data_IF_526980930426
#
_entry.id   IF_526980930426
#
_cell.length_a   1.000
_cell.length_b   1.000
_cell.length_c   1.000
_cell.angle_alpha   90.00
_cell.angle_beta   90.00
_cell.angle_gamma   90.00
#
_symmetry.space_group_name_H-M   'P 1'
#
loop_
_entity.id
_entity.type
_entity.pdbx_description
1 polymer ?
#
# COMPACT_ATOMS: atom_id res chain seq x y z
N UNK A 1 -1.39 5.20 -22.90
CA UNK A 1 -0.23 5.45 -21.79
C UNK A 1 -0.26 4.00 -20.74
N UNK A 2 1.00 3.28 -20.14
CA UNK A 2 0.66 2.13 -19.14
C UNK A 2 0.72 3.10 -18.21
N UNK A 3 0.07 2.84 -17.09
CA UNK A 3 0.06 2.77 -15.75
C UNK A 3 0.55 1.70 -14.57
N UNK A 4 1.59 2.30 -13.88
CA UNK A 4 2.42 1.20 -12.81
C UNK A 4 1.70 1.18 -11.50
N UNK A 5 1.71 0.51 -10.61
CA UNK A 5 1.68 0.71 -9.29
C UNK A 5 3.09 0.37 -8.22
N UNK A 6 3.25 1.02 -7.25
CA UNK A 6 4.22 0.83 -6.47
C UNK A 6 3.51 1.37 -4.86
N UNK A 7 3.84 0.17 -4.47
CA UNK A 7 3.60 -0.16 -2.86
C UNK A 7 4.52 -0.03 -1.88
N UNK A 8 4.37 0.60 -0.84
CA UNK A 8 5.28 0.62 -0.10
C UNK A 8 4.46 0.72 1.76
N UNK A 9 4.73 -0.23 2.32
CA UNK A 9 4.71 -0.80 3.27
C UNK A 9 5.51 0.18 4.52
N UNK A 10 4.88 0.65 5.53
CA UNK A 10 6.15 0.82 6.57
C UNK A 10 5.43 0.76 8.22
N UNK A 11 5.83 0.75 8.82
CA UNK A 11 5.83 0.35 10.65
C UNK A 11 5.39 1.85 11.47
N UNK A 12 4.73 2.15 11.87
CA UNK A 12 4.77 3.22 13.14
C UNK A 12 5.06 2.86 14.27
N UNK A 13 5.77 3.60 14.89
CA UNK A 13 6.02 3.10 16.21
C UNK A 13 6.85 4.42 16.90
N UNK A 14 5.59 5.44 17.56
CA UNK A 14 5.42 6.56 18.40
C UNK A 14 5.78 7.07 19.83
N UNK A 15 6.49 6.83 20.34
CA UNK A 15 6.32 7.22 22.16
C UNK A 15 5.44 8.75 22.24
N UNK A 16 4.72 8.45 22.77
CA UNK A 16 3.97 9.88 23.55
C UNK A 16 4.56 10.68 24.76
N UNK A 17 4.95 11.60 24.98
CA UNK A 17 6.05 12.00 26.04
C UNK A 17 5.46 13.08 26.66
N UNK A 18 5.93 13.19 27.74
CA UNK A 18 5.06 14.73 28.74
C UNK A 18 5.00 16.26 27.69
N UNK A 19 5.61 16.32 26.90
CA UNK A 19 5.60 17.42 25.74
C UNK A 19 4.47 17.16 24.48
N UNK A 20 4.09 16.08 24.80
CA UNK A 20 2.65 15.24 23.87
C UNK A 20 0.97 15.80 24.31
N UNK A 21 1.25 16.15 25.70
CA UNK A 21 0.17 16.61 26.34
C UNK A 21 -1.01 17.79 25.93
N UNK A 22 -0.59 18.84 25.11
CA UNK A 22 -1.37 19.76 24.43
C UNK A 22 -1.27 19.69 23.18
N UNK A 23 -0.91 19.12 21.75
CA UNK A 23 -0.24 18.96 20.90
C UNK A 23 -0.99 17.38 20.16
N UNK A 24 -1.64 17.88 19.07
CA UNK A 24 -2.42 16.54 18.03
C UNK A 24 -0.81 16.54 17.49
N UNK A 25 -0.28 14.52 17.57
CA UNK A 25 0.73 14.54 17.34
C UNK A 25 0.43 13.44 15.93
N UNK A 26 0.93 14.39 14.77
CA UNK A 26 0.60 13.50 13.37
C UNK A 26 0.98 12.06 13.53
N UNK A 27 0.33 10.79 13.85
CA UNK A 27 0.61 9.73 13.39
C UNK A 27 1.45 9.22 12.05
N UNK A 28 0.03 10.18 11.55
CA UNK A 28 0.41 9.60 9.67
C UNK A 28 0.28 10.98 9.11
N UNK A 29 0.46 11.26 7.79
CA UNK A 29 0.42 12.29 6.87
C UNK A 29 0.76 11.79 5.24
N UNK A 30 0.15 12.15 4.50
CA UNK A 30 0.56 11.74 3.03
C UNK A 30 1.02 13.38 2.48
N UNK A 31 1.40 13.95 3.24
CA UNK A 31 1.37 15.62 2.62
C UNK A 31 2.84 15.58 1.58
N UNK A 32 3.56 14.13 1.23
CA UNK A 32 4.63 13.91 1.03
C UNK A 32 4.37 13.64 -0.78
N UNK A 33 2.96 13.40 -0.88
CA UNK A 33 2.34 12.42 -2.27
C UNK A 33 1.29 13.01 -2.42
N UNK A 34 1.23 14.17 -3.78
CA UNK A 34 0.45 14.63 -4.20
C UNK A 34 0.01 14.59 -5.32
N UNK A 35 -1.39 14.14 -5.95
CA UNK A 35 -1.60 13.55 -7.38
C UNK A 35 -0.94 14.75 -8.32
N UNK A 36 -0.38 14.74 -9.17
CA UNK A 36 0.25 15.45 -10.46
C UNK A 36 1.81 15.30 -9.96
N UNK A 37 2.32 15.14 -8.77
CA UNK A 37 3.83 15.55 -8.24
C UNK A 37 5.08 14.25 -8.83
N UNK A 38 5.87 14.50 -9.50
CA UNK A 38 6.67 13.33 -9.48
C UNK A 38 6.97 12.51 -8.84
N UNK A 39 6.78 11.19 -8.64
CA UNK A 39 7.31 10.71 -7.23
C UNK A 39 8.90 9.90 -7.88
N UNK A 40 9.12 9.04 -9.29
CA UNK A 40 10.19 8.48 -9.66
C UNK A 40 10.28 9.52 -10.87
N UNK A 41 11.42 9.39 -12.00
CA UNK A 41 11.73 10.33 -12.79
C UNK A 41 10.87 9.69 -13.97
N UNK A 42 10.31 11.12 -14.69
CA UNK A 42 9.22 10.49 -15.83
C UNK A 42 7.58 9.79 -15.66
N UNK A 43 8.05 9.93 -13.78
CA UNK A 43 6.69 9.29 -13.64
C UNK A 43 5.24 10.42 -12.88
N UNK A 44 4.40 10.92 -13.32
CA UNK A 44 3.35 11.02 -12.24
C UNK A 44 2.25 10.64 -11.68
N UNK A 45 2.17 10.95 -10.18
CA UNK A 45 1.32 10.31 -9.76
C UNK A 45 -0.03 10.51 -9.96
N UNK A 46 -0.96 9.48 -10.50
CA UNK A 46 -2.83 9.44 -10.83
C UNK A 46 -3.13 9.34 -9.61
N UNK A 47 -2.88 8.33 -8.96
CA UNK A 47 -3.64 8.47 -7.66
C UNK A 47 -3.05 7.73 -6.57
N UNK A 48 -3.38 8.03 -5.35
CA UNK A 48 -2.91 7.70 -3.89
C UNK A 48 -4.00 7.00 -2.80
N UNK A 49 -3.87 6.00 -2.59
CA UNK A 49 -4.52 5.46 -1.20
C UNK A 49 -3.42 4.85 -0.45
N UNK A 50 -3.86 4.81 1.00
CA UNK A 50 -3.33 4.22 2.01
C UNK A 50 -4.19 3.42 2.91
N UNK A 51 -4.02 2.15 3.44
CA UNK A 51 -4.50 1.35 3.98
C UNK A 51 -4.05 1.42 5.21
N UNK A 52 -4.78 1.41 6.50
CA UNK A 52 -4.16 1.02 7.54
C UNK A 52 -4.48 -0.65 8.27
N UNK A 53 -4.06 -1.36 8.51
CA UNK A 53 -3.93 -2.92 8.72
C UNK A 53 -3.89 -2.66 10.23
N UNK A 54 -3.18 -1.89 11.04
CA UNK A 54 -2.94 -2.16 12.50
C UNK A 54 -2.73 -0.37 13.09
N UNK A 55 -3.41 -0.75 14.25
CA UNK A 55 -3.04 -0.01 14.88
C UNK A 55 -3.66 0.35 16.73
N UNK A 56 -2.40 0.11 17.84
CA UNK A 56 -2.58 -0.05 18.62
C UNK A 56 -2.19 0.86 19.63
N UNK A 57 -2.36 1.36 20.56
CA UNK A 57 -1.34 2.08 21.73
C UNK A 57 -1.44 1.13 23.11
N UNK A 58 0.27 0.89 23.48
CA UNK A 58 0.37 0.53 24.43
C UNK A 58 0.29 1.52 25.75
N UNK A 59 -0.12 1.29 26.83
CA UNK A 59 -0.05 2.60 28.03
C UNK A 59 -0.01 1.92 28.92
N UNK A 60 1.00 2.36 30.01
CA UNK A 60 1.40 2.01 31.19
C UNK A 60 1.79 3.68 31.53
N UNK A 61 0.43 3.53 32.87
CA UNK A 61 0.13 5.03 33.51
C UNK A 61 0.23 4.63 35.29
N UNK A 62 1.72 5.37 35.54
CA UNK A 62 1.92 4.84 36.96
C UNK A 62 1.88 6.44 37.75
N UNK A 63 1.46 7.97 37.05
CA UNK A 63 1.27 8.34 37.32
C UNK A 63 -0.09 8.32 38.43
N UNK A 64 -1.24 7.98 38.24
CA UNK A 64 -2.25 7.44 38.43
C UNK A 64 -2.26 7.02 39.88
N UNK A 65 -3.60 6.90 40.69
CA UNK A 65 -4.25 6.32 41.78
C UNK A 65 -4.35 4.96 41.24
N UNK A 66 -4.32 3.79 41.82
CA UNK A 66 -4.55 2.73 41.27
C UNK A 66 -6.17 2.41 41.03
N UNK A 67 -6.91 2.41 39.67
CA UNK A 67 -8.10 2.11 39.79
C UNK A 67 -8.52 0.82 40.42
N UNK A 68 -9.40 0.34 41.09
CA UNK A 68 -10.10 -0.93 41.71
C UNK A 68 -10.62 -1.59 40.15
N UNK A 69 -10.44 -3.03 40.38
CA UNK A 69 -10.99 -3.92 39.48
C UNK A 69 -12.94 -3.56 39.48
N UNK A 70 -13.01 -3.81 38.44
CA UNK A 70 -15.00 -4.05 38.35
C UNK A 70 -15.37 -4.87 39.75
N UNK A 71 -16.12 -4.87 40.49
CA UNK A 71 -16.68 -5.85 41.62
C UNK A 71 -18.31 -6.35 40.90
N UNK A 72 -17.78 -7.56 40.44
CA UNK A 72 -18.35 -8.14 39.62
C UNK A 72 -19.54 -9.48 41.15
N UNK A 73 -20.79 -9.60 41.14
CA UNK A 73 -21.19 -9.96 42.13
C UNK A 73 -22.15 -11.15 41.55
N UNK A 74 -22.63 -12.90 42.13
CA UNK A 74 -22.98 -13.83 41.63
C UNK A 74 -24.39 -13.92 40.86
N UNK A 75 -25.33 -12.84 41.33
CA UNK A 75 -26.31 -12.43 40.74
C UNK A 75 -26.41 -11.18 39.76
N UNK A 76 -25.23 -10.66 39.35
CA UNK A 76 -25.14 -9.99 38.14
C UNK A 76 -25.50 -10.42 37.31
N UNK A 77 -26.37 -9.67 36.10
CA UNK A 77 -26.87 -9.88 35.05
C UNK A 77 -25.69 -9.18 34.12
N UNK A 78 -25.51 -9.82 33.00
CA UNK A 78 -24.01 -9.50 31.92
C UNK A 78 -24.66 -7.67 31.72
N UNK A 79 -25.70 -7.00 31.40
CA UNK A 79 -26.10 -5.63 31.03
C UNK A 79 -25.23 -5.15 32.81
N UNK A 80 -25.66 -5.82 33.74
CA UNK A 80 -25.44 -4.86 35.16
C UNK A 80 -23.60 -4.86 34.98
N UNK A 81 -22.85 -6.25 34.63
CA UNK A 81 -21.71 -6.13 34.69
C UNK A 81 -20.90 -5.72 33.45
N UNK A 82 -21.27 -5.36 32.58
CA UNK A 82 -21.15 -4.54 31.58
C UNK A 82 -21.38 -2.19 31.87
N UNK A 83 -22.03 -2.11 32.67
CA UNK A 83 -22.31 -1.19 33.49
C UNK A 83 -21.38 -0.97 34.89
N UNK A 84 -21.13 -2.24 35.24
CA UNK A 84 -20.13 -1.76 35.96
C UNK A 84 -18.32 -1.56 35.57
N UNK A 85 -18.14 -1.93 34.50
CA UNK A 85 -16.98 -2.27 33.52
C UNK A 85 -17.32 -0.80 33.32
N UNK A 86 -17.86 -0.40 32.29
CA UNK A 86 -18.12 1.20 31.70
C UNK A 86 -17.74 2.25 33.46
N UNK A 87 -18.41 1.73 34.34
CA UNK A 87 -18.54 3.00 35.42
C UNK A 87 -17.03 2.88 36.04
N UNK A 88 -16.33 1.66 35.94
CA UNK A 88 -14.62 1.60 36.33
C UNK A 88 -13.90 2.64 36.14
N UNK A 89 -14.40 2.54 34.14
CA UNK A 89 -13.75 3.02 32.83
C UNK A 89 -13.77 4.37 33.17
N UNK A 90 -15.30 4.81 32.80
CA UNK A 90 -14.89 6.63 33.08
C UNK A 90 -15.76 7.50 34.41
N UNK A 91 -15.44 6.64 35.68
CA UNK A 91 -15.46 7.82 36.60
C UNK A 91 -14.17 6.89 37.72
N UNK A 92 -13.01 6.17 37.15
CA UNK A 92 -11.92 6.52 37.72
C UNK A 92 -11.05 7.04 37.40
N UNK A 93 -10.33 7.72 38.62
CA UNK A 93 -9.18 8.77 37.49
C UNK A 93 -8.06 7.87 36.92
N UNK A 94 -8.14 8.86 35.15
CA UNK A 94 -8.10 8.58 33.83
C UNK A 94 -6.97 9.59 33.40
N UNK A 95 -5.96 9.39 32.74
CA UNK A 95 -5.37 9.50 31.90
C UNK A 95 -6.33 9.60 29.96
N UNK A 96 -6.65 10.75 29.00
CA UNK A 96 -7.63 10.50 28.04
C UNK A 96 -7.00 10.36 26.89
N UNK A 97 -6.75 9.43 26.11
CA UNK A 97 -6.36 9.79 24.90
C UNK A 97 -7.00 9.69 23.51
N UNK A 98 -7.24 10.80 22.97
CA UNK A 98 -8.48 10.96 21.20
C UNK A 98 -7.38 10.85 20.28
N UNK A 99 -8.47 10.05 19.18
CA UNK A 99 -7.71 10.23 17.98
C UNK A 99 -8.58 11.02 17.04
N UNK A 100 -7.71 11.52 16.22
CA UNK A 100 -8.21 12.54 15.31
C UNK A 100 -7.77 12.05 13.89
N UNK A 101 -9.23 12.75 13.11
CA UNK A 101 -8.93 12.34 11.60
C UNK A 101 -8.84 14.07 10.71
N UNK A 102 -7.78 14.34 9.98
CA UNK A 102 -7.63 15.48 9.29
C UNK A 102 -8.23 15.07 7.61
N UNK A 103 -8.85 15.35 6.57
CA UNK A 103 -9.18 15.30 5.88
C UNK A 103 -8.04 15.63 4.97
N UNK A 104 -7.61 17.27 5.26
CA UNK A 104 -6.52 18.28 4.78
C UNK A 104 -5.41 18.14 5.16
N UNK A 105 -4.27 17.59 4.44
CA UNK A 105 -2.82 17.59 5.15
C UNK A 105 -2.03 18.61 5.59
N UNK A 106 -2.71 19.80 4.51
CA UNK A 106 -1.59 20.91 5.02
C UNK A 106 -2.53 22.33 5.96
N UNK A 107 -4.19 21.83 6.09
CA UNK A 107 -4.60 22.63 7.17
C UNK A 107 -4.89 21.86 7.73
N UNK A 108 -4.33 21.11 9.03
CA UNK A 108 -4.40 20.21 9.89
C UNK A 108 -6.20 20.40 10.47
N UNK A 109 -7.16 20.67 10.03
CA UNK A 109 -8.62 20.61 10.53
C UNK A 109 -8.74 19.35 10.89
N UNK A 110 -8.47 18.96 11.77
CA UNK A 110 -8.46 17.84 12.89
C UNK A 110 -10.31 17.49 13.55
N UNK A 111 -10.43 16.33 12.80
CA UNK A 111 -12.18 16.22 13.10
C UNK A 111 -11.49 14.56 14.45
N UNK A 112 -12.46 15.05 15.87
CA UNK A 112 -12.70 14.11 16.43
C UNK A 112 -13.05 12.72 16.49
N UNK A 113 -12.32 11.60 16.17
CA UNK A 113 -12.79 10.23 15.78
C UNK A 113 -13.39 9.32 17.07
N UNK A 114 -12.70 9.45 18.49
CA UNK A 114 -12.73 8.66 19.38
C UNK A 114 -11.98 8.54 20.56
N UNK A 115 -12.37 8.78 21.40
CA UNK A 115 -11.47 8.66 22.92
C UNK A 115 -11.48 7.22 23.86
N UNK A 116 -9.95 6.71 24.14
CA UNK A 116 -9.79 5.99 24.95
C UNK A 116 -9.83 6.71 26.85
N UNK A 117 -9.80 5.56 27.60
CA UNK A 117 -9.43 5.82 29.02
C UNK A 117 -8.94 4.99 29.01
N UNK A 118 -7.54 6.07 29.80
CA UNK A 118 -5.89 5.43 30.00
C UNK A 118 -6.25 5.71 32.03
N UNK A 119 -6.36 4.31 32.60
CA UNK A 119 -6.30 3.65 33.41
C UNK A 119 -5.03 3.66 34.26
N UNK A 120 -4.68 3.03 35.37
CA UNK A 120 -3.64 2.54 36.25
C UNK A 120 -4.62 1.12 36.69
N UNK A 121 -4.65 0.29 36.09
CA UNK A 121 -5.51 -0.69 36.88
C UNK A 121 -4.85 -1.95 37.69
N UNK A 122 -5.16 -1.90 39.14
CA UNK A 122 -4.68 -2.79 40.19
C UNK A 122 -4.23 -3.84 39.61
N UNK A 123 -2.96 -4.36 39.59
CA UNK A 123 -2.44 -5.71 39.00
C UNK A 123 -2.07 -6.02 38.24
N UNK A 124 -2.45 -5.05 36.89
CA UNK A 124 -2.16 -5.00 35.76
C UNK A 124 -1.36 -4.04 35.08
N UNK A 125 0.82 -4.02 35.18
CA UNK A 125 1.17 -2.61 34.79
C UNK A 125 0.72 -1.71 33.50
N UNK A 126 0.18 -2.30 32.73
CA UNK A 126 0.29 -1.89 31.63
C UNK A 126 -1.30 -2.43 30.63
N UNK A 127 -1.83 -1.75 29.46
CA UNK A 127 -3.16 -2.20 28.77
C UNK A 127 -2.66 -1.86 27.09
N UNK A 128 -3.16 -2.51 26.41
CA UNK A 128 -3.18 -2.78 25.32
C UNK A 128 -4.14 -2.15 24.68
N UNK A 129 -4.58 -1.15 23.93
CA UNK A 129 -5.60 -0.37 23.06
C UNK A 129 -5.54 -0.91 21.57
N UNK A 130 -6.97 -1.43 20.86
CA UNK A 130 -7.18 -1.12 20.18
C UNK A 130 -7.59 0.04 18.86
N UNK A 131 -6.39 0.76 18.33
CA UNK A 131 -7.26 1.82 18.14
C UNK A 131 -7.93 1.96 16.68
N UNK A 132 -7.66 1.06 15.71
CA UNK A 132 -8.30 0.62 14.65
C UNK A 132 -10.06 0.21 14.73
N UNK A 133 -10.55 0.32 15.75
CA UNK A 133 -11.82 0.01 16.09
C UNK A 133 -12.65 0.95 16.26
N UNK A 134 -11.63 2.05 16.72
CA UNK A 134 -12.68 3.64 16.35
C UNK A 134 -12.61 4.15 15.31
N UNK A 135 -12.05 3.68 14.07
CA UNK A 135 -11.94 4.19 12.97
C UNK A 135 -12.97 3.36 12.05
N UNK A 136 -13.14 2.12 12.30
CA UNK A 136 -13.95 1.26 11.74
C UNK A 136 -14.16 -0.20 11.88
N UNK A 137 -14.63 -0.77 11.64
CA UNK A 137 -15.37 -2.22 12.03
C UNK A 137 -14.77 -2.94 10.35
N UNK A 138 -14.36 -2.59 9.35
CA UNK A 138 -13.72 -3.22 8.91
C UNK A 138 -12.57 -3.87 8.88
N UNK A 139 -11.62 -4.14 8.22
CA UNK A 139 -10.22 -4.86 7.84
C UNK A 139 -9.52 -3.82 8.14
N UNK A 140 -9.53 -2.78 7.12
CA UNK A 140 -8.29 -1.59 6.86
C UNK A 140 -9.64 -0.17 6.91
N UNK A 141 -8.36 0.80 7.85
CA UNK A 141 -9.14 2.08 7.64
C UNK A 141 -8.58 2.38 5.97
N UNK A 142 -9.35 2.81 5.13
CA UNK A 142 -8.54 3.56 4.09
C UNK A 142 -8.58 5.24 4.47
N UNK A 143 -8.04 5.65 3.89
CA UNK A 143 -7.68 6.80 3.41
C UNK A 143 -7.13 7.01 2.16
N UNK A 144 -7.48 8.49 1.85
CA UNK A 144 -7.23 8.87 0.65
C UNK A 144 -6.28 9.98 0.51
N UNK A 145 -6.07 10.61 -0.57
CA UNK A 145 -5.15 11.94 -0.66
C UNK A 145 -5.26 13.14 0.54
N UNK A 146 -4.12 13.75 1.11
CA UNK A 146 -4.28 15.03 1.99
C UNK A 146 -4.69 14.56 3.29
N UNK A 147 -5.04 13.04 3.69
CA UNK A 147 -5.44 12.82 4.85
C UNK A 147 -4.24 12.61 6.00
N UNK A 148 -4.46 12.81 6.95
CA UNK A 148 -3.56 12.48 8.36
C UNK A 148 -4.61 12.28 9.61
N UNK A 149 -3.52 11.31 10.08
CA UNK A 149 -4.38 10.66 11.61
C UNK A 149 -3.32 11.21 12.53
N UNK A 150 -4.26 11.85 13.46
CA UNK A 150 -2.90 12.27 14.98
C UNK A 150 -3.92 11.73 15.68
N UNK A 151 -3.33 11.77 16.89
CA UNK A 151 -3.71 11.40 18.53
C UNK A 151 -3.34 12.75 19.33
N UNK A 152 -3.88 12.90 20.37
CA UNK A 152 -3.93 13.99 21.36
C UNK A 152 -3.94 13.16 22.79
N UNK A 153 -3.58 13.79 23.53
CA UNK A 153 -3.93 13.36 25.12
C UNK A 153 -4.61 14.97 25.74
N UNK A 154 -5.84 14.14 26.32
CA UNK A 154 -6.84 15.40 26.83
C UNK A 154 -6.56 15.83 28.15
N UNK A 155 -6.53 16.31 28.95
CA UNK A 155 -6.66 16.40 30.56
C UNK A 155 -8.08 16.64 30.64
N UNK A 156 -8.71 15.83 31.37
CA UNK A 156 -10.19 15.17 31.63
C UNK A 156 -10.07 15.91 33.57
N UNK A 157 -8.79 16.34 34.11
CA UNK A 157 -9.69 16.43 35.53
C UNK A 157 -8.59 15.97 36.12
N UNK A 158 -7.32 14.96 35.30
CA UNK A 158 -6.38 14.39 36.51
C UNK A 158 -5.07 14.69 35.50
N UNK A 159 -5.13 15.50 34.85
CA UNK A 159 -3.95 16.64 34.20
C UNK A 159 -3.45 15.28 33.10
N UNK A 160 -2.18 15.70 32.63
CA UNK A 160 -1.51 15.31 31.28
C UNK A 160 -0.70 14.06 31.26
N UNK A 161 0.12 13.77 30.71
CA UNK A 161 1.16 12.91 31.09
C UNK A 161 2.60 13.29 31.40
N UNK A 162 2.63 12.14 32.53
CA UNK A 162 4.31 12.71 33.41
C UNK A 162 4.88 11.70 33.13
N UNK A 163 6.35 12.02 33.64
CA UNK A 163 7.33 11.60 33.44
C UNK A 163 7.86 10.13 33.63
N UNK A 164 7.33 9.56 35.07
CA UNK A 164 6.74 8.43 35.04
C UNK A 164 5.93 6.96 33.72
N UNK A 165 4.85 7.81 33.06
CA UNK A 165 3.84 7.85 31.93
C UNK A 165 4.64 7.22 30.79
N UNK A 166 4.05 6.00 30.76
CA UNK A 166 4.62 5.45 29.04
C UNK A 166 3.73 5.61 28.15
N UNK A 167 3.60 6.06 27.03
CA UNK A 167 2.41 5.57 26.22
C UNK A 167 2.93 5.75 24.42
N UNK A 168 2.87 4.35 24.05
CA UNK A 168 3.49 4.30 22.89
C UNK A 168 2.60 3.50 21.62
N UNK A 169 2.25 4.36 20.56
CA UNK A 169 1.46 3.95 19.36
C UNK A 169 2.29 3.14 18.58
N UNK A 170 1.59 2.18 17.86
CA UNK A 170 2.35 0.86 17.31
C UNK A 170 1.29 0.51 16.17
N UNK A 171 1.66 0.43 15.02
CA UNK A 171 0.86 0.32 13.52
C UNK A 171 1.69 -0.24 12.25
N UNK A 172 0.96 -0.15 11.03
CA UNK A 172 1.46 -0.46 10.16
C UNK A 172 0.53 -0.32 9.00
N UNK A 173 1.12 0.61 7.91
CA UNK A 173 -0.01 1.10 7.12
C UNK A 173 1.00 0.76 5.36
N UNK A 174 0.11 0.46 4.43
CA UNK A 174 0.04 0.27 3.34
C UNK A 174 0.35 1.31 2.31
N UNK A 175 0.48 2.28 1.60
CA UNK A 175 0.35 3.32 0.70
C UNK A 175 0.70 2.13 -0.88
N UNK A 176 -0.37 2.66 -1.63
CA UNK A 176 -0.74 2.00 -2.73
C UNK A 176 -1.08 3.61 -3.94
N UNK A 177 0.65 3.46 -4.34
CA UNK A 177 0.80 4.83 -5.52
C UNK A 177 0.69 3.78 -6.61
N UNK A 178 -0.70 5.01 -7.97
CA UNK A 178 -0.44 4.54 -8.99
C UNK A 178 0.34 6.17 -10.30
N UNK A 179 1.08 5.45 -10.66
CA UNK A 179 2.28 6.14 -11.55
C UNK A 179 2.05 6.04 -12.91
N UNK A 180 1.83 7.19 -13.66
CA UNK A 180 1.85 7.36 -15.15
C UNK A 180 3.10 7.94 -15.65
N UNK A 181 3.49 7.38 -16.96
CA UNK A 181 4.99 8.07 -17.45
C UNK A 181 4.19 9.71 -17.83
N UNK A 182 4.99 10.99 -17.78
CA UNK A 182 4.04 11.70 -18.06
C UNK A 182 5.12 12.50 -19.76
N UNK A 183 5.60 11.70 -20.01
CA UNK A 183 5.95 12.05 -21.64
C UNK A 183 4.39 10.78 -22.73
N UNK A 184 4.50 11.38 -23.85
CA UNK A 184 3.72 10.72 -24.62
C UNK A 184 5.01 9.25 -25.47
N UNK A 185 4.82 8.18 -24.97
CA UNK A 185 5.72 7.60 -25.60
C UNK A 185 6.06 7.57 -27.43
N UNK A 186 7.31 7.37 -27.93
CA UNK A 186 7.38 7.72 -29.40
C UNK A 186 6.50 6.74 -29.79
N UNK A 187 5.72 7.22 -31.12
CA UNK A 187 4.82 6.37 -31.79
C UNK A 187 6.11 5.52 -32.90
N UNK A 188 6.66 4.48 -32.56
CA UNK A 188 7.62 3.37 -33.09
C UNK A 188 6.37 3.15 -34.56
N UNK A 189 6.53 4.24 -35.56
CA UNK A 189 6.45 3.81 -36.96
C UNK A 189 7.55 2.58 -37.24
N UNK A 190 6.53 1.18 -37.64
CA UNK A 190 7.07 0.15 -37.64
C UNK A 190 7.14 0.48 -39.26
N UNK A 191 8.05 0.52 -39.98
CA UNK A 191 7.85 0.56 -41.46
C UNK A 191 7.93 -0.55 -41.99
N UNK A 192 7.05 -1.34 -42.29
CA UNK A 192 6.90 -2.51 -42.35
C UNK A 192 8.11 -2.11 -44.44
N UNK A 193 8.92 -3.33 -44.21
CA UNK A 193 9.80 -3.16 -44.98
C UNK A 193 9.44 -3.62 -46.01
N UNK A 194 9.36 -2.60 -47.49
CA UNK A 194 8.39 -2.90 -48.34
C UNK A 194 8.91 -4.32 -49.07
N UNK A 195 7.88 -5.67 -49.52
CA UNK A 195 8.38 -6.51 -49.86
C UNK A 195 8.73 -6.35 -51.36
N UNK A 196 9.83 -6.23 -51.74
CA UNK A 196 10.55 -6.25 -53.49
C UNK A 196 9.75 -7.82 -53.94
N UNK A 197 9.44 -7.35 -54.65
CA UNK A 197 8.48 -8.61 -55.65
C UNK A 197 9.38 -9.84 -55.92
N UNK A 198 9.59 -10.35 -55.74
CA UNK A 198 9.87 -12.32 -56.32
C UNK A 198 9.81 -12.10 -57.76
N UNK A 199 10.85 -11.80 -58.74
CA UNK A 199 11.08 -11.99 -60.20
C UNK A 199 11.22 -13.14 -60.22
N UNK A 200 9.97 -13.98 -60.41
CA UNK A 200 10.37 -15.54 -61.21
C UNK A 200 10.75 -15.55 -62.95
N UNK A 201 12.68 -15.22 -62.46
CA UNK A 201 13.17 -15.53 -64.01
C UNK A 201 12.65 -17.17 -64.17
N UNK A 202 11.72 -17.19 -65.67
CA UNK A 202 11.36 -18.08 -66.00
C UNK A 202 12.43 -18.94 -67.24
N UNK A 203 13.54 -19.83 -66.89
CA UNK A 203 14.66 -20.00 -67.98
C UNK A 203 13.72 -21.02 -68.57
N UNK A 204 12.96 -20.79 -70.51
CA UNK A 204 13.15 -21.49 -71.02
C UNK A 204 14.53 -22.23 -71.47
N UNK A 205 14.88 -23.34 -71.14
CA UNK A 205 15.94 -24.09 -72.12
C UNK A 205 15.50 -24.68 -73.43
N UNK A 206 15.71 -23.96 -73.91
CA UNK A 206 15.56 -25.23 -75.66
C UNK A 206 16.38 -25.86 -76.13
N UNK A 207 15.75 -27.15 -76.18
CA UNK A 207 15.60 -28.67 -76.71
C UNK A 207 17.05 -28.76 -77.12
N UNK A 208 18.06 -29.43 -76.15
CA UNK A 208 19.58 -29.93 -76.76
C UNK A 208 19.15 -30.80 -77.75
N UNK A 209 19.47 -30.38 -79.21
CA UNK A 209 19.61 -31.13 -80.24
C UNK A 209 20.55 -32.54 -79.95
N UNK A 210 20.21 -33.66 -79.85
CA UNK A 210 21.09 -35.25 -80.02
C UNK A 210 21.20 -35.61 -81.10
N UNK A 211 22.42 -34.95 -81.66
CA UNK A 211 22.77 -35.83 -82.63
C UNK A 211 24.21 -36.55 -82.45
N UNK A 212 24.41 -37.65 -82.31
CA UNK A 212 25.54 -38.55 -81.95
C UNK A 212 27.04 -37.91 -83.45
N UNK A 213 27.99 -38.85 -82.44
CA UNK A 213 28.25 -39.32 -81.89
C UNK A 213 30.18 -39.68 -82.50
N UNK A 214 30.89 -39.63 -81.42
CA UNK A 214 31.61 -40.62 -81.17
C UNK A 214 33.09 -39.79 -80.19
N UNK A 215 33.70 -40.50 -79.34
CA UNK A 215 35.06 -40.46 -78.70
C UNK A 215 35.50 -39.68 -77.69
N UNK A 216 35.15 -40.13 -76.03
CA UNK A 216 35.90 -40.16 -75.28
C UNK A 216 36.21 -39.61 -74.11
N UNK A 217 36.03 -40.51 -72.90
CA UNK A 217 36.36 -40.05 -72.04
C UNK A 217 35.30 -39.71 -70.38
N UNK A 218 35.02 -40.88 -69.93
CA UNK A 218 34.68 -40.95 -68.34
C UNK A 218 34.25 -38.97 -67.68
N UNK A 219 32.94 -39.52 -66.95
CA UNK A 219 32.07 -39.15 -65.78
C UNK A 219 32.63 -38.57 -65.02
N UNK A 220 31.97 -37.81 -64.47
CA UNK A 220 31.02 -38.05 -62.94
C UNK A 220 29.40 -37.42 -63.09
N UNK A 221 28.77 -38.21 -62.66
CA UNK A 221 27.28 -37.93 -62.49
C UNK A 221 27.10 -37.24 -60.98
N UNK A 222 26.51 -36.54 -61.09
CA UNK A 222 25.63 -35.98 -59.30
C UNK A 222 24.21 -35.57 -59.48
N UNK A 223 23.05 -36.40 -59.38
CA UNK A 223 21.81 -36.18 -58.71
C UNK A 223 21.36 -35.66 -58.03
N UNK A 224 20.07 -34.81 -57.52
CA UNK A 224 19.91 -35.08 -56.13
C UNK A 224 19.91 -33.43 -55.45
N UNK A 225 18.68 -32.56 -55.43
CA UNK A 225 17.24 -33.06 -54.79
C UNK A 225 16.27 -32.04 -54.81
N UNK A 226 15.18 -32.21 -54.96
CA UNK A 226 14.04 -31.13 -54.56
C UNK A 226 13.95 -30.96 -52.58
N UNK A 227 13.43 -30.18 -52.35
CA UNK A 227 12.29 -30.12 -51.06
C UNK A 227 13.53 -29.07 -50.57
N UNK A 228 12.76 -28.26 -49.71
CA UNK A 228 11.29 -28.13 -48.94
C UNK A 228 10.93 -26.79 -48.22
N UNK A 229 9.40 -26.78 -47.95
CA UNK A 229 8.48 -25.82 -47.52
C UNK A 229 9.37 -25.12 -45.81
N UNK A 230 9.21 -24.02 -45.96
CA UNK A 230 9.19 -23.59 -44.79
C UNK A 230 8.04 -22.67 -44.54
N UNK A 231 7.18 -22.13 -44.46
CA UNK A 231 6.62 -21.07 -43.83
C UNK A 231 6.63 -20.48 -42.37
N UNK A 232 6.93 -19.44 -41.35
CA UNK A 232 7.15 -18.97 -40.55
C UNK A 232 6.11 -17.92 -41.02
N UNK A 233 4.91 -18.74 -39.88
CA UNK A 233 3.75 -18.29 -39.10
C UNK A 233 4.45 -17.76 -37.63
N UNK A 234 4.66 -16.82 -37.49
CA UNK A 234 5.29 -16.66 -36.18
C UNK A 234 4.00 -15.96 -35.00
N UNK A 235 3.38 -16.76 -34.63
CA UNK A 235 2.33 -16.38 -33.57
C UNK A 235 2.79 -15.36 -32.41
N UNK A 236 1.71 -14.44 -31.84
CA UNK A 236 1.80 -13.84 -30.82
C UNK A 236 1.60 -14.59 -29.29
N UNK A 237 2.49 -13.67 -28.52
CA UNK A 237 2.35 -13.83 -26.71
C UNK A 237 2.00 -12.55 -26.35
N UNK A 238 1.01 -12.57 -25.86
CA UNK A 238 0.48 -11.76 -24.65
C UNK A 238 0.91 -12.30 -23.34
#
# INVERSE_FOLDING_TARGET
MPISSVNRARSIVIPLTVNSGSSIIPIYRSSELTVGSELIPDHTIVNYNCFFKNLKAFAEISSLPEASLPNFKLEDSDTDKLYKVLDVEWNSPRKQMTLYISPTGNNLDWSKVGSISMLNPSGYPYRIYNLMDLFTDNLALELGENSAIGIGIDDVGYGLLETIDKVTIHGSYVEEIFVQYTEPQPIVNLTVPERQPIINVNITSAPINTGGGQDGGNGLSTLIGNNTLVGNEFLIAN
#
